data_IF_024035065230
#
_entry.id   IF_024035065230
#
_cell.length_a   1.000
_cell.length_b   1.000
_cell.length_c   1.000
_cell.angle_alpha   90.00
_cell.angle_beta   90.00
_cell.angle_gamma   90.00
#
_symmetry.space_group_name_H-M   'P 1'
#
loop_
_entity.id
_entity.type
_entity.pdbx_description
1 polymer ?
#
# COMPACT_ATOMS: atom_id res chain seq x y z
N UNK A 1 27.51 50.06 -8.04
CA UNK A 1 26.56 49.49 -7.50
C UNK A 1 26.24 47.85 -7.71
N UNK A 2 26.68 47.38 -6.86
CA UNK A 2 26.97 45.81 -6.89
C UNK A 2 25.42 45.42 -6.24
N UNK A 3 24.82 44.64 -7.59
CA UNK A 3 23.12 43.94 -7.54
C UNK A 3 24.23 42.56 -6.98
N UNK A 4 24.43 42.37 -5.62
CA UNK A 4 24.30 41.05 -4.78
C UNK A 4 23.12 40.17 -5.47
N UNK A 5 23.60 39.19 -6.56
CA UNK A 5 23.24 37.93 -6.68
C UNK A 5 22.40 37.59 -5.20
N UNK A 6 20.75 37.79 -4.93
CA UNK A 6 20.06 36.82 -3.83
C UNK A 6 20.45 35.58 -5.00
N UNK A 7 21.28 34.98 -4.59
CA UNK A 7 21.27 33.29 -4.05
C UNK A 7 20.18 32.87 -3.33
N UNK A 8 18.98 32.54 -4.23
CA UNK A 8 17.86 31.72 -3.44
C UNK A 8 18.19 30.59 -2.77
N UNK A 9 17.93 30.93 -1.26
CA UNK A 9 18.03 29.98 -0.73
C UNK A 9 17.59 28.07 -1.03
N UNK A 10 16.52 28.06 -2.49
CA UNK A 10 16.51 26.89 -2.89
C UNK A 10 17.39 26.71 -3.90
N UNK A 11 18.25 26.93 -4.35
CA UNK A 11 19.26 26.66 -5.22
C UNK A 11 20.19 25.79 -4.43
N UNK A 12 19.56 24.34 -3.84
CA UNK A 12 20.28 23.04 -3.71
C UNK A 12 20.90 22.89 -4.79
N UNK A 13 22.40 22.76 -4.51
CA UNK A 13 23.28 22.10 -5.36
C UNK A 13 22.95 20.63 -5.42
N UNK A 14 22.15 20.27 -5.76
CA UNK A 14 22.28 18.86 -5.81
C UNK A 14 24.13 17.80 -5.70
N UNK A 15 23.98 17.60 -4.83
CA UNK A 15 24.99 17.02 -4.68
C UNK A 15 24.99 15.36 -5.55
N UNK A 16 25.62 15.18 -6.00
CA UNK A 16 26.17 13.86 -6.86
C UNK A 16 25.74 12.48 -5.63
N UNK A 17 26.50 12.56 -4.79
CA UNK A 17 25.95 11.84 -3.60
C UNK A 17 24.25 12.52 -3.59
N UNK A 18 23.66 13.14 -3.01
CA UNK A 18 22.39 13.33 -2.92
C UNK A 18 21.38 12.60 -4.35
N UNK A 19 21.83 12.95 -5.70
CA UNK A 19 21.23 12.37 -7.08
C UNK A 19 21.40 10.63 -6.65
N UNK A 20 22.29 10.60 -5.99
CA UNK A 20 22.69 8.81 -6.50
C UNK A 20 21.21 8.02 -4.91
N UNK A 21 21.56 9.17 -4.24
CA UNK A 21 20.60 8.43 -3.16
C UNK A 21 19.20 8.72 -3.24
N UNK A 22 18.73 9.41 -3.87
CA UNK A 22 17.19 9.64 -4.56
C UNK A 22 17.04 8.54 -5.66
N UNK A 23 17.69 8.42 -6.66
CA UNK A 23 17.73 7.37 -7.13
C UNK A 23 17.77 5.84 -6.75
N UNK A 24 18.45 5.62 -6.18
CA UNK A 24 18.56 4.51 -5.04
C UNK A 24 16.87 4.20 -4.16
N UNK A 25 16.60 5.61 -3.27
CA UNK A 25 15.44 5.19 -2.97
C UNK A 25 14.16 5.26 -3.98
N UNK A 26 14.37 5.56 -5.35
CA UNK A 26 13.00 5.57 -6.10
C UNK A 26 12.96 4.09 -7.00
N UNK A 27 14.60 3.47 -7.04
CA UNK A 27 14.97 2.05 -7.36
C UNK A 27 13.59 1.08 -6.19
N UNK A 28 14.28 1.71 -5.14
CA UNK A 28 13.75 0.67 -3.75
C UNK A 28 12.15 0.64 -4.19
N UNK A 29 11.42 1.72 -3.97
CA UNK A 29 9.79 2.15 -4.01
C UNK A 29 9.53 1.17 -5.13
N UNK A 30 10.24 1.70 -6.58
CA UNK A 30 9.68 0.73 -7.83
C UNK A 30 9.49 -0.52 -7.24
N UNK A 31 10.72 -1.13 -6.72
CA UNK A 31 10.59 -2.64 -6.42
C UNK A 31 9.64 -3.24 -6.24
N UNK A 32 9.43 -2.02 -4.29
CA UNK A 32 8.78 -2.52 -3.48
C UNK A 32 6.86 -2.82 -3.99
N UNK A 33 6.82 -1.85 -5.28
CA UNK A 33 5.42 -1.58 -5.46
C UNK A 33 5.63 -2.90 -6.33
N UNK A 34 6.25 -3.19 -7.08
CA UNK A 34 5.95 -4.75 -8.03
C UNK A 34 5.65 -5.38 -6.91
N UNK A 35 6.70 -5.92 -6.15
CA UNK A 35 6.40 -7.03 -5.26
C UNK A 35 5.36 -7.19 -4.39
N UNK A 36 5.03 -6.01 -4.43
CA UNK A 36 3.84 -5.83 -3.51
C UNK A 36 2.39 -5.96 -4.23
N UNK A 37 2.43 -5.43 -5.50
CA UNK A 37 1.08 -6.26 -6.42
C UNK A 37 1.21 -7.86 -6.71
N UNK A 38 2.46 -8.23 -7.04
CA UNK A 38 2.39 -9.40 -7.07
C UNK A 38 2.39 -10.21 -6.36
N UNK A 39 2.39 -10.10 -5.07
CA UNK A 39 2.16 -11.09 -3.72
C UNK A 39 0.40 -10.51 -3.17
N UNK A 40 -0.02 -9.38 -3.70
CA UNK A 40 -1.34 -9.30 -3.61
C UNK A 40 -2.11 -10.54 -4.73
N UNK A 41 -1.53 -10.56 -5.64
CA UNK A 41 -2.54 -11.11 -7.11
C UNK A 41 -2.37 -12.51 -6.51
N UNK A 42 -0.67 -12.78 -6.30
CA UNK A 42 -0.71 -14.28 -6.05
C UNK A 42 -1.97 -14.87 -4.46
N UNK A 43 -2.33 -13.89 -3.51
CA UNK A 43 -2.88 -14.11 -2.48
C UNK A 43 -3.88 -14.03 -2.61
N UNK A 44 -4.57 -13.44 -3.54
CA UNK A 44 -5.89 -13.76 -4.48
C UNK A 44 -5.98 -14.63 -4.98
N UNK A 45 -5.11 -15.10 -6.41
CA UNK A 45 -5.87 -16.20 -6.99
C UNK A 45 -5.44 -17.79 -5.46
N UNK A 46 -5.00 -17.67 -4.68
CA UNK A 46 -4.29 -18.66 -3.74
C UNK A 46 -5.55 -18.68 -3.19
N UNK A 47 -6.48 -17.82 -2.81
CA UNK A 47 -7.90 -17.64 -1.80
C UNK A 47 -8.80 -18.72 -3.11
N UNK A 48 -8.69 -18.45 -4.56
CA UNK A 48 -9.87 -18.78 -4.91
C UNK A 48 -9.03 -20.23 -5.33
N UNK A 49 -8.08 -20.57 -5.53
CA UNK A 49 -7.50 -21.95 -5.43
C UNK A 49 -7.98 -22.93 -4.06
N UNK A 50 -7.82 -22.14 -2.92
CA UNK A 50 -8.00 -23.06 -1.76
C UNK A 50 -9.46 -23.24 -1.36
N UNK A 51 -10.39 -22.35 -1.70
CA UNK A 51 -11.65 -22.19 -1.40
C UNK A 51 -12.20 -23.54 -2.43
N UNK A 52 -11.83 -23.23 -3.95
CA UNK A 52 -12.70 -24.28 -4.54
C UNK A 52 -11.55 -26.02 -3.74
N UNK A 53 -10.94 -26.09 -3.45
CA UNK A 53 -9.93 -27.25 -3.03
C UNK A 53 -11.24 -28.08 -1.51
N UNK A 54 -11.22 -26.75 -0.60
CA UNK A 54 -12.37 -26.84 0.07
C UNK A 54 -13.85 -27.59 0.36
N UNK A 55 -14.06 -26.78 -0.59
CA UNK A 55 -15.67 -27.45 -1.42
C UNK A 55 -15.65 -28.74 -1.96
N UNK A 56 -14.90 -29.21 -2.71
CA UNK A 56 -14.83 -30.87 -3.38
C UNK A 56 -14.17 -31.34 -2.20
N UNK A 57 -13.10 -31.23 -1.02
CA UNK A 57 -13.20 -32.27 0.05
C UNK A 57 -14.38 -32.12 0.66
N UNK A 58 -15.07 -31.20 1.24
CA UNK A 58 -16.29 -31.20 1.93
C UNK A 58 -17.63 -32.10 1.17
N UNK A 59 -17.64 -32.08 -0.14
CA UNK A 59 -18.81 -33.04 -1.09
C UNK A 59 -18.24 -34.65 -0.72
N UNK A 60 -16.87 -34.19 -0.38
CA UNK A 60 -16.38 -35.96 -0.61
C UNK A 60 -16.23 -36.66 0.87
N UNK A 61 -16.62 -35.79 1.62
CA UNK A 61 -16.69 -36.09 3.23
C UNK A 61 -18.32 -36.24 3.80
N UNK A 62 -19.40 -35.75 2.69
CA UNK A 62 -20.66 -35.81 3.16
C UNK A 62 -21.18 -34.97 3.89
N UNK A 63 -20.25 -34.50 4.32
CA UNK A 63 -20.99 -32.64 5.42
C UNK A 63 -21.82 -31.82 4.74
N UNK A 64 -22.75 -31.98 4.10
CA UNK A 64 -23.06 -30.59 3.04
C UNK A 64 -24.08 -30.41 4.30
N UNK A 65 -24.27 -30.47 5.58
CA UNK A 65 -24.74 -29.61 7.10
C UNK A 65 -23.92 -28.73 7.34
N UNK A 66 -22.63 -28.90 7.46
CA UNK A 66 -21.56 -27.95 8.02
C UNK A 66 -21.36 -26.47 7.04
N UNK A 67 -21.90 -26.36 5.93
CA UNK A 67 -21.52 -25.00 4.95
C UNK A 67 -22.28 -24.14 5.59
N UNK A 68 -23.15 -23.64 6.17
CA UNK A 68 -23.75 -22.21 6.74
C UNK A 68 -22.30 -21.75 8.01
N UNK A 69 -22.18 -22.55 8.80
CA UNK A 69 -21.14 -22.05 9.82
C UNK A 69 -19.77 -21.23 9.24
N UNK A 70 -19.40 -22.42 7.77
CA UNK A 70 -18.63 -22.06 6.85
C UNK A 70 -18.77 -20.68 5.70
N UNK A 71 -19.61 -20.32 5.57
CA UNK A 71 -20.43 -19.25 4.64
C UNK A 71 -20.03 -17.88 5.35
N UNK A 72 -20.07 -17.94 6.17
CA UNK A 72 -19.65 -16.45 7.56
C UNK A 72 -18.26 -15.94 7.47
N UNK A 73 -17.08 -17.00 7.76
CA UNK A 73 -15.65 -17.11 7.31
C UNK A 73 -15.29 -16.84 6.24
N UNK A 74 -15.98 -17.48 5.14
CA UNK A 74 -15.51 -16.81 4.09
C UNK A 74 -16.00 -16.06 3.00
N UNK A 75 -17.22 -15.41 3.69
CA UNK A 75 -17.17 -13.83 3.43
C UNK A 75 -16.63 -13.26 3.87
N UNK A 76 -16.24 -12.79 4.89
CA UNK A 76 -15.30 -11.91 5.23
C UNK A 76 -13.73 -12.42 4.96
N UNK A 77 -13.14 -13.26 4.81
CA UNK A 77 -12.04 -13.73 4.16
C UNK A 77 -12.11 -13.13 2.31
N UNK A 78 -13.31 -12.80 1.75
CA UNK A 78 -13.25 -12.35 0.50
C UNK A 78 -13.91 -11.65 0.55
N UNK A 79 -13.82 -10.58 1.27
CA UNK A 79 -13.83 -8.92 1.32
C UNK A 79 -12.70 -8.47 2.00
N UNK A 80 -12.02 -9.07 2.52
CA UNK A 80 -10.42 -9.20 3.23
C UNK A 80 -9.40 -8.81 2.02
N UNK A 81 -9.63 -10.41 1.28
CA UNK A 81 -8.74 -10.32 0.23
C UNK A 81 -9.23 -9.19 -1.62
N UNK A 82 -9.76 -8.48 -1.17
CA UNK A 82 -10.57 -7.44 -2.05
C UNK A 82 -9.97 -6.18 -1.91
N UNK A 83 -10.07 -6.14 -0.50
CA UNK A 83 -9.15 -4.76 0.09
C UNK A 83 -8.31 -4.76 0.02
N UNK A 84 -7.27 -6.27 -0.06
CA UNK A 84 -5.84 -6.42 0.08
C UNK A 84 -5.88 -5.60 -1.17
N UNK A 85 -6.38 -6.19 -2.03
CA UNK A 85 -6.01 -6.22 -3.62
C UNK A 85 -5.91 -4.80 -4.24
N UNK A 86 -7.24 -4.26 -3.88
CA UNK A 86 -7.69 -2.94 -3.56
C UNK A 86 -6.25 -2.37 -3.10
N UNK A 87 -5.99 -1.82 -2.11
CA UNK A 87 -5.05 -1.39 -1.37
C UNK A 87 -3.69 -1.69 -2.14
N UNK A 88 -3.18 -2.84 -2.39
CA UNK A 88 -1.94 -3.03 -3.57
C UNK A 88 -1.99 -2.39 -4.66
N UNK A 89 -2.97 -2.39 -5.35
CA UNK A 89 -2.93 -1.33 -6.67
C UNK A 89 -3.11 -0.21 -6.50
N UNK A 90 -3.97 0.33 -5.16
CA UNK A 90 -3.17 1.66 -4.82
C UNK A 90 -1.96 2.36 -4.31
N UNK A 91 -0.97 1.41 -3.38
CA UNK A 91 0.38 1.36 -3.35
C UNK A 91 0.97 1.11 -4.73
N UNK A 92 0.89 0.57 -5.54
CA UNK A 92 1.45 0.43 -6.90
C UNK A 92 1.40 1.75 -7.84
N UNK A 93 0.50 2.30 -7.67
CA UNK A 93 -0.19 3.73 -8.73
C UNK A 93 0.60 4.34 -7.67
N UNK A 94 0.96 4.57 -6.53
CA UNK A 94 1.24 5.70 -6.10
C UNK A 94 3.43 5.91 -6.09
N UNK A 95 3.78 4.89 -5.75
CA UNK A 95 4.85 4.25 -5.37
C UNK A 95 5.33 4.47 -7.06
N UNK A 96 5.09 3.91 -7.91
CA UNK A 96 5.20 3.65 -9.24
C UNK A 96 5.32 5.22 -10.31
N UNK A 97 4.38 6.04 -9.82
CA UNK A 97 4.44 7.27 -9.74
C UNK A 97 5.57 7.99 -9.53
N UNK A 98 5.94 7.83 -7.76
CA UNK A 98 6.95 8.82 -7.81
C UNK A 98 8.30 8.11 -8.11
N UNK A 99 8.61 6.82 -8.37
CA UNK A 99 9.89 6.29 -8.37
C UNK A 99 9.88 6.72 -10.17
N UNK A 100 8.91 7.05 -10.89
CA UNK A 100 9.27 7.21 -12.50
C UNK A 100 9.84 9.13 -12.47
N UNK A 101 8.54 10.03 -11.61
CA UNK A 101 9.14 11.10 -11.88
C UNK A 101 10.41 11.90 -10.85
N UNK A 102 10.66 11.22 -9.59
CA UNK A 102 11.62 11.15 -9.33
C UNK A 102 13.26 10.99 -10.05
N UNK A 103 13.09 9.73 -10.85
CA UNK A 103 14.13 9.28 -11.43
C UNK A 103 14.13 10.61 -12.84
N UNK A 104 13.35 10.60 -13.74
CA UNK A 104 13.09 11.59 -14.55
C UNK A 104 13.78 13.07 -14.12
N UNK A 105 13.22 13.21 -13.06
CA UNK A 105 13.77 14.34 -12.26
C UNK A 105 14.84 14.85 -12.45
N UNK A 106 15.70 13.66 -11.46
CA UNK A 106 17.50 13.37 -11.48
C UNK A 106 17.94 13.46 -12.66
N UNK A 107 17.39 12.75 -13.72
CA UNK A 107 18.47 12.50 -14.88
C UNK A 107 18.21 13.67 -15.54
N UNK A 108 17.11 14.82 -15.34
CA UNK A 108 17.23 15.84 -16.43
C UNK A 108 17.48 17.15 -15.30
N UNK A 109 17.96 17.13 -14.14
CA UNK A 109 18.53 17.79 -13.17
C UNK A 109 16.84 19.12 -12.97
N UNK A 110 15.72 17.96 -13.27
CA UNK A 110 14.31 19.48 -13.13
C UNK A 110 13.56 18.88 -11.87
N UNK A 111 13.94 20.11 -11.09
CA UNK A 111 13.64 20.26 -9.38
C UNK A 111 11.92 20.12 -9.42
N UNK A 112 11.50 20.68 -10.37
CA UNK A 112 10.19 20.61 -10.46
C UNK A 112 9.58 19.06 -10.56
N UNK A 113 10.11 18.26 -11.90
CA UNK A 113 9.80 16.95 -11.70
C UNK A 113 9.96 16.21 -10.16
N UNK A 114 11.12 16.10 -9.43
CA UNK A 114 11.54 16.11 -8.20
C UNK A 114 9.97 16.48 -7.14
N UNK A 115 10.01 17.78 -7.18
CA UNK A 115 9.29 18.49 -5.97
C UNK A 115 7.77 17.52 -6.38
N UNK A 116 7.20 17.03 -7.96
CA UNK A 116 6.03 16.27 -8.01
C UNK A 116 6.00 15.05 -7.53
N UNK A 117 6.95 13.97 -7.57
CA UNK A 117 7.62 12.74 -7.52
C UNK A 117 7.20 12.79 -5.91
N UNK A 118 7.78 13.51 -5.02
CA UNK A 118 7.55 13.87 -3.36
C UNK A 118 6.29 14.31 -3.37
N UNK A 119 5.72 15.08 -3.89
CA UNK A 119 3.97 15.22 -3.20
C UNK A 119 2.96 13.88 -3.70
N UNK A 120 3.90 13.25 -4.57
CA UNK A 120 2.56 12.23 -4.85
C UNK A 120 2.92 10.85 -3.78
N UNK A 121 4.65 10.69 -3.52
CA UNK A 121 4.80 10.39 -1.94
C UNK A 121 3.86 11.18 -0.85
N UNK A 122 4.20 11.99 -0.36
CA UNK A 122 3.24 12.51 0.51
C UNK A 122 1.87 12.55 0.51
N UNK A 123 1.06 12.37 -0.81
CA UNK A 123 -0.16 12.30 -0.79
C UNK A 123 -0.70 10.71 -0.29
N UNK A 124 0.46 9.80 -0.92
CA UNK A 124 0.44 8.23 -0.46
C UNK A 124 0.38 8.15 1.23
N UNK A 125 1.26 8.67 2.15
CA UNK A 125 1.84 8.59 3.51
C UNK A 125 0.04 9.67 4.14
N UNK A 126 0.03 10.44 3.77
CA UNK A 126 -1.41 11.05 4.25
C UNK A 126 -2.29 9.79 3.65
N UNK A 127 -2.51 9.11 2.71
CA UNK A 127 -3.83 8.41 2.50
C UNK A 127 -3.45 6.92 3.27
N UNK A 128 -2.50 6.95 3.55
CA UNK A 128 -1.77 5.54 4.70
C UNK A 128 -2.45 5.80 5.87
N UNK A 129 -1.83 6.81 6.24
CA UNK A 129 -2.02 7.66 7.53
C UNK A 129 -3.76 7.60 7.91
N UNK A 130 -4.14 8.18 7.37
CA UNK A 130 -5.97 8.44 7.11
C UNK A 130 -6.62 6.66 7.68
N UNK A 131 -6.31 5.88 6.80
CA UNK A 131 -6.48 4.66 6.72
C UNK A 131 -6.32 3.66 7.99
N UNK A 132 -5.33 4.07 8.59
CA UNK A 132 -4.28 3.62 9.71
C UNK A 132 -5.56 4.39 10.66
N UNK A 133 -5.29 5.45 11.40
CA UNK A 133 -6.19 6.37 12.22
C UNK A 133 -7.80 5.51 12.19
N UNK A 134 -8.26 5.39 10.66
CA UNK A 134 -9.57 4.51 11.08
C UNK A 134 -9.43 3.07 11.31
N UNK A 135 -8.54 2.70 11.15
CA UNK A 135 -8.48 0.86 11.39
C UNK A 135 -8.25 0.94 13.38
N UNK A 136 -7.01 1.89 13.84
CA UNK A 136 -6.98 2.18 14.95
C UNK A 136 -8.40 2.43 15.97
N UNK A 137 -9.15 3.37 15.00
CA UNK A 137 -10.12 3.58 16.26
C UNK A 137 -11.19 2.11 16.40
N UNK A 138 -11.72 1.29 15.05
CA UNK A 138 -11.97 0.01 14.72
C UNK A 138 -11.70 -0.73 15.58
N UNK A 139 -10.37 -0.56 15.90
CA UNK A 139 -9.86 -1.56 16.83
C UNK A 139 -9.77 -1.34 18.16
N UNK A 140 -10.52 -0.36 18.31
CA UNK A 140 -10.26 0.51 20.02
C UNK A 140 -12.15 0.06 20.22
N UNK A 141 -12.79 0.41 19.14
CA UNK A 141 -14.05 -0.06 19.43
C UNK A 141 -14.45 -1.72 19.57
N UNK A 142 -13.90 -2.87 19.09
CA UNK A 142 -13.98 -3.89 19.26
C UNK A 142 -13.70 -4.10 20.30
N UNK A 143 -12.38 -3.51 20.92
CA UNK A 143 -12.55 -3.83 22.58
C UNK A 143 -13.14 -3.82 23.81
N UNK A 144 -13.91 -1.98 23.40
CA UNK A 144 -15.06 -2.19 23.81
C UNK A 144 -15.94 -2.72 24.13
N UNK A 145 -16.18 -3.29 22.91
CA UNK A 145 -17.31 -4.48 22.32
C UNK A 145 -17.00 -5.29 23.70
N UNK A 146 -16.18 -5.91 23.03
CA UNK A 146 -15.68 -7.20 24.01
C UNK A 146 -15.94 -6.60 25.54
N UNK A 147 -15.36 -6.19 25.95
CA UNK A 147 -15.19 -6.07 27.53
C UNK A 147 -16.14 -5.51 27.67
N UNK A 148 -17.03 -4.41 26.93
CA UNK A 148 -18.84 -4.74 27.68
C UNK A 148 -19.24 -5.88 27.92
N UNK A 149 -18.78 -7.12 27.04
CA UNK A 149 -19.87 -7.98 26.41
C UNK A 149 -19.45 -9.47 27.57
N UNK A 150 -18.25 -9.57 27.56
CA UNK A 150 -17.17 -10.12 28.16
C UNK A 150 -17.24 -9.87 30.23
N UNK A 151 -17.71 -8.58 30.61
CA UNK A 151 -17.65 -8.82 31.65
C UNK A 151 -19.28 -8.91 32.44
N UNK A 152 -20.21 -9.75 32.17
CA UNK A 152 -21.44 -10.38 32.46
C UNK A 152 -21.24 -11.29 32.36
#
# INVERSE_FOLDING_TARGET
MEYQNEHSLFDIQYDDNLKQQMKGAANVAAIAAILSLVGSVVSFISFFVTRSRQEAMMRNMGMEGFSSQNAASNGSNLVSAVISLVLAIFMFYFLSQYARLTKAGVDNNDTMQIGDGLAKLATYFKIIGVLLIIVMVFFFLAILIVAAIGGR
#
